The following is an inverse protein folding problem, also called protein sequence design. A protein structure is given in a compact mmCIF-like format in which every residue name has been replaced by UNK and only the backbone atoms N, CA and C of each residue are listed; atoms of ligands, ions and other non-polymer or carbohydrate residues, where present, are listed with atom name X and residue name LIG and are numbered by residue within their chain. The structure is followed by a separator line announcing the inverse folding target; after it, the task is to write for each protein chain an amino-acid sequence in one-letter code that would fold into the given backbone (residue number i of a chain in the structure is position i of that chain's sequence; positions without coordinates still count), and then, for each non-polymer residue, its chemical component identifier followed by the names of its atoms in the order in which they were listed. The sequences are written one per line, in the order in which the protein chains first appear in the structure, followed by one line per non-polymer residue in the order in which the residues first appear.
data_IF_981565234004
#
_entry.id   IF_981565234004
#
_cell.length_a   1.000
_cell.length_b   1.000
_cell.length_c   1.000
_cell.angle_alpha   90.00
_cell.angle_beta   90.00
_cell.angle_gamma   90.00
#
_symmetry.space_group_name_H-M   'P 1'
#
loop_
_entity.id
_entity.type
_entity.pdbx_description
1 polymer ?
#
# COMPACT_ATOMS: atom_id res chain seq x y z
N UNK A 1 10.68 -24.30 2.83
CA UNK A 1 10.40 -22.80 2.86
C UNK A 1 10.14 -22.79 4.25
N UNK A 2 11.60 -21.19 4.69
CA UNK A 2 11.45 -21.06 5.82
C UNK A 2 10.80 -20.00 6.20
N UNK A 3 9.63 -19.85 7.27
CA UNK A 3 8.97 -18.80 7.38
C UNK A 3 9.21 -18.56 8.86
N UNK A 4 8.56 -17.79 9.82
CA UNK A 4 8.82 -17.28 11.70
C UNK A 4 7.14 -16.89 11.46
N UNK A 5 6.61 -17.44 12.08
CA UNK A 5 5.32 -17.15 12.49
C UNK A 5 5.78 -16.33 14.03
N UNK A 6 5.65 -15.19 14.00
CA UNK A 6 6.38 -14.61 15.29
C UNK A 6 5.00 -13.53 16.12
N UNK A 7 3.78 -13.57 15.50
CA UNK A 7 2.39 -13.16 16.04
C UNK A 7 2.03 -12.27 15.63
N UNK A 8 0.48 -11.30 15.96
CA UNK A 8 0.26 -10.25 15.77
C UNK A 8 0.66 -8.94 16.00
N UNK A 9 1.08 -8.56 14.28
CA UNK A 9 2.02 -7.11 14.17
C UNK A 9 1.38 -6.06 14.50
N UNK A 10 0.52 -5.56 14.32
CA UNK A 10 -0.88 -4.78 14.49
C UNK A 10 -2.44 -4.88 14.84
N UNK A 11 -2.88 -3.73 15.62
CA UNK A 11 -4.81 -3.90 15.53
C UNK A 11 -4.47 -2.68 15.36
N UNK A 12 -5.47 -2.57 14.53
CA UNK A 12 -6.58 -1.10 14.22
C UNK A 12 -7.57 -1.36 15.49
N UNK A 13 -8.31 -0.11 15.47
CA UNK A 13 -9.09 -0.06 16.42
C UNK A 13 -10.64 0.57 15.32
N UNK A 14 -11.45 0.16 15.12
CA UNK A 14 -12.73 0.71 14.91
C UNK A 14 -13.10 -0.19 13.20
N UNK A 15 -12.83 0.60 11.93
CA UNK A 15 -13.70 -0.27 10.87
C UNK A 15 -12.10 -1.33 10.54
N UNK A 16 -13.32 -2.35 9.81
CA UNK A 16 -12.48 -4.02 9.34
C UNK A 16 -11.50 -3.88 8.47
N UNK A 17 -10.02 -4.24 8.27
CA UNK A 17 -8.95 -3.98 8.01
C UNK A 17 -8.46 -5.25 7.44
N UNK A 18 -8.53 -5.18 6.18
CA UNK A 18 -7.73 -6.35 4.94
C UNK A 18 -6.91 -5.41 4.39
N UNK A 19 -6.17 -6.67 3.27
CA UNK A 19 -4.94 -6.54 2.56
C UNK A 19 -4.03 -5.02 2.98
N UNK A 20 -3.07 -6.02 4.00
CA UNK A 20 -1.98 -5.46 4.00
C UNK A 20 -0.61 -5.61 3.13
N UNK A 21 -0.18 -4.24 2.56
CA UNK A 21 0.89 -3.87 2.32
C UNK A 21 2.13 -3.64 2.97
N UNK A 22 3.30 -3.80 2.85
CA UNK A 22 4.27 -3.89 3.62
C UNK A 22 5.92 -3.45 2.89
N UNK A 23 6.69 -2.43 3.02
CA UNK A 23 8.06 -2.33 2.44
C UNK A 23 9.03 -1.89 3.96
N UNK A 24 10.13 -1.98 3.33
CA UNK A 24 11.15 -2.07 4.57
C UNK A 24 12.02 -0.55 3.66
N UNK A 25 12.03 0.35 4.52
CA UNK A 25 12.19 1.90 3.85
C UNK A 25 13.92 1.98 4.20
N UNK A 26 14.76 2.56 3.29
CA UNK A 26 16.48 3.09 3.16
C UNK A 26 16.78 3.17 4.97
N UNK A 27 15.99 3.81 5.69
CA UNK A 27 16.73 3.57 7.00
C UNK A 27 16.16 2.42 7.31
N UNK A 28 15.74 1.77 7.23
CA UNK A 28 15.75 0.61 8.09
C UNK A 28 14.46 0.04 8.85
N UNK A 29 13.79 1.36 8.49
CA UNK A 29 12.43 1.07 9.11
C UNK A 29 11.40 0.43 8.01
N UNK A 30 10.02 0.44 8.76
CA UNK A 30 9.11 0.15 8.09
C UNK A 30 7.58 0.46 7.86
N UNK A 31 6.79 0.71 6.82
CA UNK A 31 6.24 1.14 6.59
C UNK A 31 4.46 0.08 5.91
N UNK A 32 3.98 0.01 6.67
CA UNK A 32 2.50 -0.64 6.22
C UNK A 32 1.66 0.33 5.53
N UNK A 33 0.55 -0.32 4.54
CA UNK A 33 -0.89 0.22 4.43
C UNK A 33 -1.57 -1.05 4.46
N UNK A 34 -2.67 -0.76 5.03
CA UNK A 34 -4.04 -1.66 4.89
C UNK A 34 -5.20 -0.75 4.97
N UNK A 35 -6.36 -1.67 3.84
CA UNK A 35 -7.23 -1.15 3.64
C UNK A 35 -8.16 -0.83 4.45
N UNK A 36 -9.36 0.20 4.09
CA UNK A 36 -10.16 0.39 5.48
C UNK A 36 -11.40 1.14 4.38
N UNK A 37 -12.06 0.07 3.71
CA UNK A 37 -12.94 0.08 2.62
C UNK A 37 -12.20 0.82 1.20
N UNK A 38 -12.73 2.36 1.82
CA UNK A 38 -12.18 3.37 0.53
C UNK A 38 -10.99 4.31 1.16
N UNK A 39 -10.71 3.97 1.95
CA UNK A 39 -9.09 4.77 3.23
C UNK A 39 -8.41 3.50 2.83
N UNK A 40 -7.20 3.69 3.19
CA UNK A 40 -5.72 3.19 3.18
C UNK A 40 -5.56 3.71 4.59
N UNK A 41 -5.23 3.32 5.87
CA UNK A 41 -4.20 3.40 6.86
C UNK A 41 -3.03 2.88 6.91
N UNK A 42 -2.26 3.52 7.36
CA UNK A 42 -1.04 3.70 7.29
C UNK A 42 -0.08 3.44 8.66
N UNK A 43 0.62 2.28 9.18
CA UNK A 43 1.38 2.35 10.05
C UNK A 43 2.87 1.90 9.65
N UNK A 44 3.23 2.47 10.81
CA UNK A 44 5.29 2.46 10.87
C UNK A 44 5.69 1.39 12.11
N UNK A 45 6.71 0.93 11.56
CA UNK A 45 7.76 -0.20 12.69
C UNK A 45 8.99 0.59 12.46
N UNK A 46 9.85 0.36 13.69
CA UNK A 46 11.25 0.31 13.43
C UNK A 46 11.95 -1.01 13.53
N UNK A 47 11.27 -2.23 13.97
CA UNK A 47 11.94 -3.61 13.80
C UNK A 47 11.16 -4.48 12.63
N UNK A 48 10.28 -3.68 12.03
CA UNK A 48 9.19 -4.83 11.22
C UNK A 48 8.68 -6.15 12.08
N UNK A 49 8.28 -5.69 13.65
CA UNK A 49 7.24 -6.75 14.16
C UNK A 49 6.37 -6.32 14.84
N UNK A 50 6.57 -5.06 14.90
CA UNK A 50 5.19 -4.42 15.58
C UNK A 50 4.80 -3.00 15.27
N UNK A 51 3.62 -2.21 14.66
CA UNK A 51 3.00 -1.57 13.70
C UNK A 51 2.59 -0.59 14.65
N UNK A 52 2.33 0.94 14.61
CA UNK A 52 1.89 1.76 14.99
C UNK A 52 1.20 2.53 14.16
N UNK A 53 -0.11 2.66 14.30
CA UNK A 53 -0.96 3.38 13.10
C UNK A 53 -0.26 5.13 13.83
N UNK A 54 -0.57 5.66 12.59
CA UNK A 54 0.11 7.24 12.56
C UNK A 54 -0.99 7.92 11.57
N UNK A 55 -1.25 7.46 10.37
CA UNK A 55 -2.57 8.32 9.27
C UNK A 55 -2.84 7.37 9.11
N UNK A 56 -4.33 8.18 8.43
CA UNK A 56 -5.19 7.30 7.25
C UNK A 56 -5.53 8.44 5.75
N UNK A 57 -5.47 7.73 4.56
CA UNK A 57 -5.53 8.74 3.30
C UNK A 57 -7.16 8.25 2.54
N UNK A 58 -7.75 8.93 1.91
CA UNK A 58 -8.74 8.88 1.21
C UNK A 58 -8.58 8.55 -0.37
N UNK A 59 -7.59 7.58 -0.32
CA UNK A 59 -6.97 7.43 -2.17
C UNK A 59 -7.72 5.63 -1.98
N UNK A 60 -8.67 5.67 -1.76
CA UNK A 60 -9.23 4.07 -2.41
C UNK A 60 -8.47 3.45 -1.19
N UNK A 61 -8.55 2.00 -1.46
CA UNK A 61 -8.46 0.89 -0.61
C UNK A 61 -7.58 -0.26 -1.12
N UNK A 62 -7.41 -1.66 -0.37
CA UNK A 62 -6.85 -2.44 -1.63
C UNK A 62 -5.61 -2.17 -1.86
N UNK A 63 -4.72 -1.69 -0.70
CA UNK A 63 -3.12 -0.89 -0.83
C UNK A 63 -2.25 -1.97 -1.71
N UNK A 64 -1.03 -1.30 -2.19
CA UNK A 64 0.44 -1.79 -2.77
C UNK A 64 1.55 -0.59 -2.29
N UNK A 65 2.22 -1.15 -1.60
CA UNK A 65 3.48 -0.19 -1.42
C UNK A 65 4.80 -0.65 -2.20
N UNK A 66 5.23 0.49 -3.12
CA UNK A 66 6.42 -0.16 -3.68
C UNK A 66 7.31 1.08 -3.35
N UNK A 67 8.97 0.62 -2.77
CA UNK A 67 9.86 1.45 -2.51
C UNK A 67 10.40 1.08 -3.69
N UNK A 68 11.01 2.92 -4.33
CA UNK A 68 11.49 2.91 -5.69
C UNK A 68 13.34 2.98 -5.64
N UNK A 69 14.15 2.21 -6.61
CA UNK A 69 15.53 2.97 -6.81
C UNK A 69 16.11 4.34 -6.45
N UNK A 70 15.08 5.17 -5.96
CA UNK A 70 15.45 6.69 -5.96
C UNK A 70 15.02 6.75 -4.00
N UNK A 71 14.86 5.59 -3.54
CA UNK A 71 14.42 5.75 -2.32
C UNK A 71 12.20 6.46 -1.88
N UNK A 72 11.94 7.43 -3.13
CA UNK A 72 10.54 7.80 -3.02
C UNK A 72 9.65 6.19 -2.79
N UNK A 73 8.54 6.48 -2.18
CA UNK A 73 7.57 5.27 -1.98
C UNK A 73 6.59 5.89 -2.43
N UNK A 74 6.00 4.52 -3.65
CA UNK A 74 4.51 4.76 -4.03
C UNK A 74 3.65 4.28 -3.80
N UNK A 75 2.22 4.34 -3.65
CA UNK A 75 1.30 4.06 -2.97
C UNK A 75 0.09 3.63 -3.75
N UNK A 76 -0.09 2.16 -4.19
CA UNK A 76 -1.46 2.01 -5.73
C UNK A 76 -2.36 1.95 -4.67
N UNK A 77 -3.70 2.04 -5.16
CA UNK A 77 -4.62 1.52 -4.55
C UNK A 77 -5.90 1.70 -5.40
N UNK A 78 -6.91 1.11 -4.97
CA UNK A 78 -7.97 0.56 -5.55
C UNK A 78 -9.25 1.84 -5.14
N UNK A 79 -9.43 2.51 -6.32
CA UNK A 79 -10.35 3.59 -5.98
C UNK A 79 -11.71 3.03 -7.55
N UNK A 80 -11.64 4.21 -8.11
CA UNK A 80 -12.45 3.92 -9.28
C UNK A 80 -11.65 3.63 -10.49
N UNK A 81 -10.89 2.32 -10.36
CA UNK A 81 -9.38 1.82 -10.93
C UNK A 81 -8.63 1.93 -10.12
N UNK A 82 -7.15 1.72 -10.73
CA UNK A 82 -6.20 1.63 -9.95
C UNK A 82 -5.71 3.28 -9.94
N UNK A 83 -4.51 3.99 -8.93
CA UNK A 83 -4.17 5.31 -8.96
C UNK A 83 -2.82 4.77 -8.07
N UNK A 84 -1.90 5.75 -7.99
CA UNK A 84 -1.07 5.89 -7.68
C UNK A 84 -0.84 7.22 -6.85
N UNK A 85 0.08 6.87 -5.63
CA UNK A 85 0.68 8.60 -4.79
C UNK A 85 2.18 8.66 -4.73
N UNK A 86 2.65 9.58 -4.61
CA UNK A 86 4.34 9.23 -4.52
C UNK A 86 4.36 10.35 -2.89
N UNK A 87 5.51 9.85 -2.29
CA UNK A 87 5.91 9.65 -1.52
C UNK A 87 7.44 10.31 -1.45
N UNK A 88 8.12 11.81 -1.12
CA UNK A 88 9.61 11.70 -0.94
C UNK A 88 9.76 12.04 0.74
N UNK A 89 9.39 11.39 1.75
CA UNK A 89 9.44 11.65 3.17
C UNK A 89 8.84 10.60 4.03
N UNK A 90 9.13 9.33 3.26
CA UNK A 90 8.82 7.74 4.37
C UNK A 90 7.70 7.82 4.14
N UNK A 91 6.37 8.44 3.30
CA UNK A 91 4.50 7.79 3.81
C UNK A 91 4.10 8.86 4.61
N UNK A 92 5.30 10.38 4.87
CA UNK A 92 4.75 11.32 5.73
C UNK A 92 3.46 12.40 5.00
N UNK A 93 3.93 12.54 3.80
CA UNK A 93 3.21 13.26 2.76
C UNK A 93 3.38 12.50 1.05
N UNK A 94 1.93 12.59 0.30
CA UNK A 94 1.89 12.13 -0.29
C UNK A 94 1.24 12.79 -1.67
N UNK A 95 1.63 12.79 -3.32
CA UNK A 95 1.42 13.75 -4.19
C UNK A 95 0.78 12.88 -4.99
N UNK A 96 -0.84 13.08 -5.85
CA UNK A 96 -1.11 12.31 -6.82
C UNK A 96 0.06 11.95 -7.80
N UNK A 97 0.23 10.70 -8.40
CA UNK A 97 1.07 10.87 -9.71
C UNK A 97 0.86 10.26 -10.74
N UNK A 98 -0.71 8.91 -10.70
CA UNK A 98 -1.44 9.02 -11.60
C UNK A 98 -2.94 8.13 -11.09
N UNK A 99 -3.90 8.26 -12.35
CA UNK A 99 -5.32 7.96 -11.65
C UNK A 99 -5.47 6.84 -12.19
N UNK A 100 -5.16 6.48 -13.53
CA UNK A 100 -5.57 5.18 -14.42
C UNK A 100 -4.27 4.91 -15.22
N UNK A 101 -3.78 4.08 -13.90
CA UNK A 101 -2.87 2.74 -14.05
C UNK A 101 -3.57 2.01 -14.45
N UNK A 102 -4.45 1.42 -14.35
CA UNK A 102 -5.61 0.47 -14.97
C UNK A 102 -7.27 0.86 -14.77
N UNK A 103 -7.60 1.66 -15.28
CA UNK A 103 -9.00 2.57 -16.16
C UNK A 103 -9.98 1.20 -15.91
N UNK A 104 -10.88 1.59 -15.26
CA UNK A 104 -12.34 0.93 -15.38
C UNK A 104 -13.01 -0.17 -16.19
N UNK A 105 -12.85 1.06 -17.53
CA UNK A 105 -12.72 0.91 -19.16
C UNK A 105 -14.33 -0.31 -19.57
N UNK A 106 -15.69 0.14 -18.65
CA UNK A 106 -16.77 -0.83 -18.70
C UNK A 106 -16.67 -2.11 -17.72
N UNK A 107 -15.75 -2.68 -16.94
CA UNK A 107 -15.81 -3.26 -16.28
C UNK A 107 -16.04 -2.70 -14.36
N UNK A 108 -16.66 -3.88 -14.23
CA UNK A 108 -17.45 -3.68 -12.49
C UNK A 108 -16.55 -3.44 -11.49
N UNK A 109 -14.99 -4.10 -11.78
CA UNK A 109 -13.68 -4.04 -10.76
C UNK A 109 -12.33 -3.87 -11.24
N UNK A 110 -11.82 -3.38 -11.16
CA UNK A 110 -10.33 -3.08 -11.50
C UNK A 110 -9.36 -2.98 -10.33
N UNK A 111 -9.23 -3.92 -9.38
CA UNK A 111 -8.55 -3.74 -8.11
C UNK A 111 -6.96 -4.77 -7.88
N UNK A 112 -6.91 -4.69 -6.86
CA UNK A 112 -5.87 -6.16 -6.29
C UNK A 112 -4.74 -5.44 -7.07
N UNK A 113 -3.73 -4.26 -7.08
CA UNK A 113 -2.60 -3.97 -7.51
C UNK A 113 -1.53 -4.92 -7.07
N UNK A 114 -1.03 -5.40 -8.03
CA UNK A 114 0.67 -5.65 -7.56
C UNK A 114 2.02 -5.44 -8.49
N UNK A 115 2.99 -4.67 -7.87
CA UNK A 115 3.93 -3.92 -8.40
C UNK A 115 5.20 -5.08 -8.50
N UNK A 116 5.79 -5.18 -9.84
CA UNK A 116 6.76 -6.53 -9.60
C UNK A 116 7.95 -5.57 -9.69
N UNK A 117 9.12 -4.76 -9.24
CA UNK A 117 10.31 -4.05 -9.39
C UNK A 117 10.98 -4.78 -10.17
N UNK A 118 11.51 -4.05 -10.82
CA UNK A 118 12.83 -4.68 -11.58
C UNK A 118 12.39 -5.30 -12.81
N UNK A 119 10.88 -5.29 -12.77
CA UNK A 119 10.40 -6.18 -14.13
C UNK A 119 9.69 -5.30 -15.12
N UNK A 120 9.51 -4.50 -14.63
CA UNK A 120 8.69 -3.28 -14.96
C UNK A 120 6.92 -3.61 -15.45
N UNK A 121 6.65 -4.88 -14.30
CA UNK A 121 5.60 -5.39 -14.52
C UNK A 121 4.64 -5.10 -13.50
N UNK A 122 3.36 -4.80 -13.91
CA UNK A 122 2.13 -4.29 -12.81
C UNK A 122 0.88 -5.04 -13.16
N UNK A 123 0.43 -6.28 -12.30
CA UNK A 123 -0.64 -6.96 -11.95
C UNK A 123 -1.98 -6.69 -11.46
N UNK A 124 -2.90 -6.97 -11.78
CA UNK A 124 -4.19 -6.33 -11.20
C UNK A 124 -5.43 -7.61 -11.83
N UNK A 125 -6.30 -7.22 -10.37
CA UNK A 125 -7.71 -8.44 -10.88
C UNK A 125 -8.50 -7.28 -11.34
N UNK A 126 -9.35 -7.85 -11.98
CA UNK A 126 -10.86 -7.50 -13.35
C UNK A 126 -11.72 -8.20 -12.52
N UNK A 127 -12.77 -8.00 -12.78
CA UNK A 127 -14.37 -8.35 -12.29
C UNK A 127 -15.68 -7.67 -13.06
#
# INVERSE_FOLDING_TARGET
MRFTLVGRAVRFTGDMTTDPSVIRLPDGSWLMAVSQGQRTALARSADGLRFEPYASVDFGGVPELALLPDGRVRLYTCGRGIQAHLSSDAGATWTPEARDIAPLLGRRLVCDPSYVPGAGVFIYKTG
#
